data_IF_508054483881
#
_entry.id   IF_508054483881
#
_cell.length_a   1.000
_cell.length_b   1.000
_cell.length_c   1.000
_cell.angle_alpha   90.00
_cell.angle_beta   90.00
_cell.angle_gamma   90.00
#
_symmetry.space_group_name_H-M   'P 1'
#
loop_
_entity.id
_entity.type
_entity.pdbx_description
1 polymer ?
#
# COMPACT_ATOMS: atom_id res chain seq x y z
N UNK A 1 -1.49 -17.00 -24.56
CA UNK A 1 -2.11 -16.83 -23.35
C UNK A 1 -2.20 -15.57 -22.36
N UNK A 2 -3.11 -15.13 -22.42
CA UNK A 2 -3.53 -13.86 -21.57
C UNK A 2 -3.21 -14.34 -20.07
N UNK A 3 -2.06 -13.90 -19.44
CA UNK A 3 -1.73 -14.09 -17.53
C UNK A 3 -3.15 -13.36 -17.09
N UNK A 4 -3.96 -14.12 -16.40
CA UNK A 4 -4.64 -13.34 -15.49
C UNK A 4 -3.85 -11.67 -14.44
N UNK A 5 -4.52 -11.16 -14.21
CA UNK A 5 -4.46 -10.00 -13.69
C UNK A 5 -4.41 -10.45 -12.46
N UNK A 6 -2.96 -10.31 -11.60
CA UNK A 6 -2.40 -10.39 -9.97
C UNK A 6 -3.65 -9.82 -9.48
N UNK A 7 -4.38 -10.16 -8.33
CA UNK A 7 -5.66 -9.84 -7.48
C UNK A 7 -5.26 -9.99 -6.22
N UNK A 8 -5.45 -8.60 -4.68
CA UNK A 8 -5.24 -8.61 -3.58
C UNK A 8 -5.61 -9.94 -3.42
N UNK A 9 -5.17 -10.55 -1.94
CA UNK A 9 -5.87 -12.25 -2.06
C UNK A 9 -6.83 -11.67 -0.59
N UNK A 10 -7.90 -12.27 -0.85
CA UNK A 10 -8.57 -12.14 0.39
C UNK A 10 -8.33 -13.01 1.53
N UNK A 11 -8.00 -12.49 2.76
CA UNK A 11 -7.67 -13.20 3.82
C UNK A 11 -8.30 -14.36 4.66
N UNK A 12 -7.85 -15.18 4.77
CA UNK A 12 -8.41 -16.25 5.57
C UNK A 12 -9.25 -16.21 6.58
N UNK A 13 -8.74 -15.23 7.60
CA UNK A 13 -10.37 -14.69 8.57
C UNK A 13 -11.22 -13.91 8.47
N UNK A 14 -11.18 -13.64 6.80
CA UNK A 14 -12.53 -12.25 6.19
C UNK A 14 -11.60 -10.65 6.90
N UNK A 15 -10.47 -11.04 7.63
CA UNK A 15 -10.12 -9.51 7.78
C UNK A 15 -10.08 -8.21 6.94
N UNK A 16 -10.03 -7.17 6.86
CA UNK A 16 -9.80 -6.23 6.10
C UNK A 16 -9.38 -4.93 6.33
N UNK A 17 -8.66 -4.33 5.92
CA UNK A 17 -7.78 -3.17 6.15
C UNK A 17 -8.58 -2.09 6.95
N UNK A 18 -7.94 -1.77 8.06
CA UNK A 18 -8.21 -0.55 8.91
C UNK A 18 -8.47 0.22 8.63
N UNK A 19 -9.86 1.43 8.77
CA UNK A 19 -10.46 2.63 7.87
C UNK A 19 -9.34 3.46 9.57
N UNK A 20 -9.21 3.40 10.07
CA UNK A 20 -8.65 4.22 11.08
C UNK A 20 -7.16 4.55 11.00
N UNK A 21 -6.61 3.84 10.20
CA UNK A 21 -5.29 3.61 9.84
C UNK A 21 -5.06 3.99 8.75
N UNK A 22 -5.73 3.96 7.62
CA UNK A 22 -6.04 4.39 6.02
C UNK A 22 -5.62 5.67 6.03
N UNK A 23 -4.59 5.96 4.69
CA UNK A 23 -4.55 7.77 4.30
C UNK A 23 -3.75 6.96 2.57
N UNK A 24 -3.83 8.75 2.05
CA UNK A 24 -3.65 8.50 0.85
C UNK A 24 -2.82 9.76 0.53
N UNK A 25 -1.60 9.53 0.19
CA UNK A 25 -0.50 10.63 -0.23
C UNK A 25 -0.12 11.04 -1.00
N UNK A 26 -0.31 11.91 -2.29
CA UNK A 26 -0.39 12.75 -3.04
C UNK A 26 0.66 12.29 -3.99
N UNK A 27 1.89 11.89 -4.36
CA UNK A 27 3.45 12.48 -4.43
C UNK A 27 3.12 13.88 -5.44
N UNK A 28 3.58 14.69 -4.91
CA UNK A 28 3.14 15.75 -5.82
C UNK A 28 5.10 16.67 -6.37
N UNK A 29 5.17 16.16 -7.94
CA UNK A 29 6.44 16.85 -8.30
C UNK A 29 6.61 18.35 -7.94
N UNK A 30 5.98 19.07 -7.40
CA UNK A 30 5.99 20.87 -7.66
C UNK A 30 7.04 21.34 -6.70
N UNK A 31 8.42 21.26 -6.90
CA UNK A 31 9.41 21.97 -6.03
C UNK A 31 9.29 23.23 -6.44
N UNK A 32 9.57 24.31 -4.88
CA UNK A 32 8.92 25.79 -4.63
C UNK A 32 9.90 26.47 -4.17
N UNK A 33 10.96 26.84 -4.37
CA UNK A 33 12.01 28.49 -4.19
C UNK A 33 11.35 29.72 -3.92
N UNK A 34 10.71 30.35 -2.56
CA UNK A 34 10.30 31.42 -2.05
C UNK A 34 11.80 32.23 -2.18
N UNK A 35 11.02 33.23 -2.64
CA UNK A 35 12.52 34.36 -2.56
C UNK A 35 11.90 35.38 -1.47
N UNK A 36 12.88 36.68 -1.44
CA UNK A 36 12.58 37.66 -0.76
C UNK A 36 11.78 38.79 -1.65
N UNK A 37 10.33 38.89 -0.69
CA UNK A 37 9.32 39.52 -1.80
C UNK A 37 8.43 38.74 -1.89
N UNK A 38 8.12 37.93 -0.94
CA UNK A 38 6.67 37.17 -1.77
C UNK A 38 6.59 36.63 -2.74
N UNK A 39 7.50 36.16 -3.76
CA UNK A 39 7.79 35.78 -5.18
C UNK A 39 8.05 34.03 -4.68
N UNK A 40 7.43 33.58 -5.81
CA UNK A 40 7.80 31.76 -5.54
C UNK A 40 7.49 31.44 -6.92
N UNK A 41 9.43 30.82 -7.48
CA UNK A 41 10.13 29.69 -8.23
C UNK A 41 9.19 28.38 -7.99
N UNK A 42 8.43 27.99 -8.88
CA UNK A 42 8.02 26.83 -9.08
C UNK A 42 8.59 25.87 -10.10
N UNK A 43 8.96 24.55 -10.17
CA UNK A 43 9.66 23.77 -11.05
C UNK A 43 9.10 22.01 -10.98
N UNK A 44 8.98 21.31 -11.83
CA UNK A 44 8.60 19.68 -11.58
C UNK A 44 10.09 19.03 -11.06
N UNK A 45 10.03 18.60 -10.23
CA UNK A 45 11.13 17.40 -10.10
C UNK A 45 10.93 16.39 -10.86
N UNK A 46 10.13 15.91 -11.51
CA UNK A 46 9.95 14.68 -12.33
C UNK A 46 9.23 15.06 -13.39
N UNK A 47 9.44 14.58 -14.72
CA UNK A 47 7.87 14.29 -15.47
C UNK A 47 7.27 13.57 -15.56
N UNK A 48 7.03 12.40 -14.55
CA UNK A 48 6.20 11.32 -14.31
C UNK A 48 4.50 12.00 -13.72
N UNK A 49 3.89 11.18 -14.59
CA UNK A 49 2.34 11.78 -13.74
C UNK A 49 2.86 11.51 -12.26
N UNK A 50 1.79 12.31 -11.30
CA UNK A 50 2.01 12.33 -9.37
C UNK A 50 1.42 10.74 -9.52
N UNK A 51 1.77 10.19 -8.28
CA UNK A 51 1.37 9.09 -8.04
C UNK A 51 0.24 9.14 -6.89
N UNK A 52 -0.45 7.83 -6.37
CA UNK A 52 -0.47 8.20 -5.59
C UNK A 52 -0.25 6.73 -4.24
N UNK A 53 0.31 7.59 -3.41
CA UNK A 53 0.68 6.07 -2.30
C UNK A 53 -0.76 5.67 -1.01
N UNK A 54 -1.11 4.82 -1.12
CA UNK A 54 -1.92 3.96 -0.49
C UNK A 54 -1.33 3.83 0.81
N UNK A 55 -1.49 4.30 2.16
CA UNK A 55 -1.06 3.52 3.41
C UNK A 55 -2.35 2.80 4.16
N UNK A 56 -1.83 1.26 4.28
CA UNK A 56 -2.90 0.41 4.98
C UNK A 56 -2.58 -0.58 5.63
N UNK A 57 -3.49 -0.52 7.11
CA UNK A 57 -2.87 -1.12 7.86
C UNK A 57 -3.87 -2.12 8.05
N UNK A 58 -3.46 -3.29 8.51
CA UNK A 58 -4.48 -4.66 8.99
C UNK A 58 -3.85 -4.93 10.24
N UNK A 59 -4.96 -4.81 11.16
CA UNK A 59 -5.20 -5.08 12.77
C UNK A 59 -5.47 -6.33 13.37
N UNK A 60 -4.69 -7.23 14.04
CA UNK A 60 -5.31 -8.33 14.50
C UNK A 60 -5.76 -9.66 13.80
N UNK A 61 -4.26 -9.75 12.73
CA UNK A 61 -4.37 -10.88 11.94
C UNK A 61 -3.95 -12.37 12.58
N UNK A 62 -4.22 -12.97 11.98
CA UNK A 62 -4.16 -14.07 12.27
C UNK A 62 -2.24 -14.93 11.93
N UNK A 63 -1.49 -16.17 11.99
CA UNK A 63 -0.73 -16.47 11.63
C UNK A 63 -1.19 -16.95 10.33
N UNK A 64 -2.30 -17.46 9.71
CA UNK A 64 -2.31 -17.79 8.57
C UNK A 64 -2.77 -16.52 7.36
N UNK A 65 -3.45 -15.53 8.03
CA UNK A 65 -3.08 -14.57 7.32
C UNK A 65 -1.98 -13.65 6.67
N UNK A 66 -0.75 -13.87 7.83
CA UNK A 66 0.29 -13.15 7.89
C UNK A 66 1.01 -14.33 6.67
N UNK A 67 0.96 -15.48 6.91
CA UNK A 67 1.81 -16.66 5.83
C UNK A 67 1.14 -16.45 4.19
N UNK A 68 -0.53 -15.86 3.74
CA UNK A 68 -0.79 -15.76 2.82
C UNK A 68 -0.33 -14.20 2.52
N UNK A 69 -0.27 -12.86 2.95
CA UNK A 69 0.57 -12.03 2.79
C UNK A 69 1.78 -11.90 2.46
N UNK A 70 2.60 -12.64 2.96
CA UNK A 70 4.01 -12.50 2.56
C UNK A 70 4.10 -13.79 1.60
N UNK A 71 3.33 -14.96 0.96
CA UNK A 71 3.07 -15.97 -0.10
C UNK A 71 2.85 -14.89 -1.40
N UNK A 72 2.02 -13.59 -0.88
CA UNK A 72 1.48 -12.40 -2.08
C UNK A 72 2.74 -11.71 -2.44
N UNK A 73 3.79 -11.49 -1.12
CA UNK A 73 4.30 -10.97 -1.72
C UNK A 73 5.65 -11.15 -2.43
N UNK A 74 6.07 -12.30 -1.98
CA UNK A 74 6.88 -13.34 -2.68
C UNK A 74 6.09 -13.33 -4.19
N UNK A 75 5.22 -13.63 -4.57
CA UNK A 75 4.18 -14.03 -5.80
C UNK A 75 4.43 -12.75 -7.08
N UNK A 76 4.21 -11.54 -6.01
CA UNK A 76 4.27 -10.31 -6.81
C UNK A 76 6.11 -9.43 -6.85
N UNK A 77 6.87 -10.56 -6.45
CA UNK A 77 8.37 -10.35 -6.33
C UNK A 77 8.61 -8.99 -5.60
N UNK A 78 8.10 -8.99 -4.82
CA UNK A 78 8.05 -7.68 -3.86
C UNK A 78 7.12 -6.07 -5.07
N UNK A 79 8.28 -5.51 -4.70
CA UNK A 79 7.79 -3.68 -5.47
C UNK A 79 7.30 -3.96 -6.72
N UNK A 80 7.90 -5.14 -7.62
CA UNK A 80 8.21 -5.21 -9.21
C UNK A 80 6.97 -5.40 -10.39
N UNK A 81 6.04 -6.29 -9.57
CA UNK A 81 4.88 -6.23 -10.42
C UNK A 81 3.69 -5.81 -9.64
N UNK A 82 2.52 -5.42 -10.70
CA UNK A 82 1.21 -4.57 -10.56
C UNK A 82 0.25 -5.65 -10.16
N UNK A 83 -0.69 -5.32 -9.54
CA UNK A 83 -1.88 -5.85 -8.95
C UNK A 83 -3.15 -5.17 -9.00
N UNK A 84 -4.14 -5.65 -9.10
CA UNK A 84 -5.43 -5.22 -8.67
C UNK A 84 -5.55 -5.01 -7.01
N UNK A 85 -5.80 -4.13 -6.83
CA UNK A 85 -6.43 -3.94 -5.12
C UNK A 85 -7.83 -3.09 -5.73
N UNK A 86 -8.78 -3.83 -4.79
CA UNK A 86 -10.09 -3.20 -4.48
C UNK A 86 -9.61 -2.16 -3.13
N UNK A 87 -9.70 -0.67 -3.16
CA UNK A 87 -10.11 0.24 -2.30
C UNK A 87 -11.38 0.20 -1.30
N UNK A 88 -11.33 -0.47 -0.02
CA UNK A 88 -12.49 -0.27 0.70
C UNK A 88 -13.44 1.13 0.87
N UNK A 89 -13.00 1.75 0.44
CA UNK A 89 -13.30 3.35 0.53
C UNK A 89 -13.90 3.55 -0.25
N UNK A 90 -13.64 3.52 -1.40
CA UNK A 90 -14.47 3.84 -3.01
C UNK A 90 -14.87 2.87 -3.28
N UNK A 91 -14.70 1.72 -3.19
CA UNK A 91 -14.86 0.27 -3.88
C UNK A 91 -14.51 0.04 -5.73
N UNK A 92 -13.04 0.87 -5.75
CA UNK A 92 -12.78 1.35 -7.01
C UNK A 92 -11.80 0.29 -7.07
N UNK A 93 -11.08 -0.18 -8.31
CA UNK A 93 -10.33 -1.09 -8.18
C UNK A 93 -9.06 -0.64 -8.80
N UNK A 94 -7.33 0.03 -8.47
CA UNK A 94 -6.62 0.65 -8.67
C UNK A 94 -5.56 -0.65 -9.02
N UNK A 95 -4.77 -0.35 -10.29
CA UNK A 95 -3.27 -0.89 -10.53
C UNK A 95 -2.40 -0.37 -9.66
N UNK A 96 -2.23 -1.07 -8.38
CA UNK A 96 -1.47 -0.97 -7.54
C UNK A 96 0.18 -2.03 -7.45
N UNK A 97 0.92 -1.20 -7.15
CA UNK A 97 2.55 -2.30 -6.56
C UNK A 97 2.97 -2.03 -5.36
N UNK A 98 3.66 -2.63 -4.60
CA UNK A 98 4.10 -2.23 -3.09
C UNK A 98 5.27 -1.17 -3.32
N UNK A 99 5.12 -0.47 -2.51
CA UNK A 99 6.13 0.79 -2.72
C UNK A 99 6.99 0.47 -1.34
N UNK A 100 6.88 -0.46 -0.33
CA UNK A 100 7.95 -1.39 0.19
C UNK A 100 7.49 -2.53 0.71
N UNK A 101 8.36 -3.46 1.56
CA UNK A 101 8.41 -4.23 1.96
C UNK A 101 6.96 -4.15 3.08
N UNK A 102 6.37 -5.33 3.40
CA UNK A 102 5.30 -4.93 4.41
C UNK A 102 5.58 -5.06 5.82
N UNK A 103 5.55 -4.55 6.76
CA UNK A 103 5.93 -4.48 7.95
C UNK A 103 5.03 -5.22 9.32
N UNK A 104 5.24 -6.01 9.84
CA UNK A 104 5.11 -6.84 10.48
C UNK A 104 5.22 -6.96 11.94
N UNK A 105 4.18 -6.44 12.56
CA UNK A 105 4.36 -6.23 14.65
C UNK A 105 3.92 -7.42 15.21
N UNK A 106 4.65 -7.99 15.86
CA UNK A 106 3.69 -9.26 16.73
C UNK A 106 2.67 -8.78 18.14
N UNK A 107 1.58 -8.96 18.46
CA UNK A 107 0.60 -8.25 19.42
C UNK A 107 -0.14 -9.93 19.77
N UNK A 108 0.79 -10.52 19.85
CA UNK A 108 0.09 -12.02 20.38
C UNK A 108 0.47 -12.20 21.72
N UNK A 109 -0.33 -12.67 22.92
CA UNK A 109 -0.37 -13.02 23.74
C UNK A 109 -0.57 -14.61 24.28
N UNK A 110 0.27 -15.15 24.68
CA UNK A 110 0.18 -16.67 25.51
C UNK A 110 0.28 -17.73 23.84
N UNK A 111 -1.07 -18.51 23.36
CA UNK A 111 -0.82 -18.93 22.85
C UNK A 111 -2.18 -18.54 21.45
N UNK A 112 -2.51 -17.28 21.42
CA UNK A 112 -3.09 -16.77 20.35
C UNK A 112 -1.93 -15.90 19.46
N UNK A 113 -1.09 -16.31 18.74
CA UNK A 113 -0.64 -15.70 17.44
C UNK A 113 -1.08 -14.53 16.64
N UNK A 114 -1.77 -12.98 16.73
CA UNK A 114 -1.61 -12.16 16.53
C UNK A 114 -0.67 -11.64 15.99
N UNK A 115 -0.75 -10.64 14.90
CA UNK A 115 -0.08 -9.86 14.32
C UNK A 115 -0.83 -8.30 13.51
N UNK A 116 0.03 -6.87 13.53
CA UNK A 116 -0.51 -5.91 12.68
C UNK A 116 0.77 -5.92 11.55
N UNK A 117 -0.38 -5.58 10.40
CA UNK A 117 0.33 -5.48 9.51
C UNK A 117 0.73 -3.93 8.83
N UNK A 118 1.71 -3.23 8.53
CA UNK A 118 1.54 -1.90 7.72
C UNK A 118 2.08 -2.27 6.43
N UNK A 119 0.98 -1.90 5.73
CA UNK A 119 1.61 -2.00 4.34
C UNK A 119 1.27 -0.67 3.56
N UNK A 120 1.95 -0.33 2.41
CA UNK A 120 2.18 0.69 1.16
C UNK A 120 2.22 0.53 0.11
N UNK A 121 0.65 1.04 -0.39
CA UNK A 121 0.77 0.71 -2.25
C UNK A 121 1.00 1.93 -3.06
N UNK A 122 1.54 2.15 -4.09
CA UNK A 122 1.50 2.84 -5.18
C UNK A 122 0.91 2.94 -6.37
N UNK A 123 0.39 3.75 -6.97
CA UNK A 123 -0.57 3.47 -7.87
C UNK A 123 0.88 3.31 -9.17
N UNK A 124 0.29 2.56 -10.18
CA UNK A 124 1.35 2.16 -11.49
C UNK A 124 1.02 3.51 -12.42
#
# INVERSE_FOLDING_TARGET
MATAPLVFPALPSGKSFDSSKFSITPNDPGMRHEMEGGYAVTRARFTRKPTRVFNCSLTNITQADKNALETFWDTTRGTSRAFSWTSLQDAKTYNVRFKSAPTYTYRGVRQSHFWDCDIQFETV
#
